data_IF_819723020394
#
_entry.id   IF_819723020394
#
_cell.length_a   1.000
_cell.length_b   1.000
_cell.length_c   1.000
_cell.angle_alpha   90.00
_cell.angle_beta   90.00
_cell.angle_gamma   90.00
#
_symmetry.space_group_name_H-M   'P 1'
#
loop_
_entity.id
_entity.type
_entity.pdbx_description
1 polymer ?
#
# COMPACT_ATOMS: atom_id res chain seq x y z
N UNK A 1 -9.29 8.99 73.45
CA UNK A 1 -9.84 8.44 72.59
C UNK A 1 -9.65 8.70 70.82
N UNK A 2 -8.92 7.34 70.97
CA UNK A 2 -9.48 5.68 69.98
C UNK A 2 -10.28 6.33 68.73
N UNK A 3 -10.03 5.46 67.50
CA UNK A 3 -8.42 4.54 67.57
C UNK A 3 -8.27 4.56 66.28
N UNK A 4 -6.54 3.97 66.27
CA UNK A 4 -6.93 3.37 64.71
C UNK A 4 -7.12 2.03 65.11
N UNK A 5 -6.63 0.86 63.86
CA UNK A 5 -5.72 0.01 63.56
C UNK A 5 -4.88 0.12 62.31
N UNK A 6 -3.78 -0.33 62.12
CA UNK A 6 -2.55 -1.21 62.86
C UNK A 6 -2.74 -2.57 62.85
N UNK A 7 -2.53 -3.37 62.53
CA UNK A 7 -2.17 -4.89 62.23
C UNK A 7 -1.63 -4.48 60.92
N UNK A 8 -0.25 -5.48 60.61
CA UNK A 8 0.35 -5.68 61.28
C UNK A 8 0.37 -7.58 61.02
N UNK A 9 1.19 -7.93 59.98
CA UNK A 9 1.13 -9.42 59.79
C UNK A 9 2.59 -9.98 58.54
N UNK A 10 4.21 -9.71 59.36
CA UNK A 10 5.10 -10.56 58.49
C UNK A 10 4.94 -12.02 58.55
N UNK A 11 4.81 -12.67 57.45
CA UNK A 11 5.34 -14.37 57.38
C UNK A 11 5.60 -14.50 56.06
N UNK A 12 7.52 -14.41 56.07
CA UNK A 12 8.04 -15.63 55.55
C UNK A 12 7.72 -17.25 55.71
N UNK A 13 8.44 -17.92 54.86
CA UNK A 13 9.36 -18.90 55.27
C UNK A 13 10.01 -19.00 54.12
N UNK A 14 10.96 -18.76 53.65
CA UNK A 14 12.45 -19.65 53.07
C UNK A 14 12.56 -20.36 52.02
N UNK A 15 13.66 -20.32 51.41
CA UNK A 15 13.70 -20.92 49.82
C UNK A 15 13.67 -22.10 50.00
N UNK A 16 13.72 -23.00 48.48
CA UNK A 16 14.06 -24.41 48.15
C UNK A 16 14.00 -24.28 46.66
N UNK A 17 15.27 -25.27 46.28
CA UNK A 17 15.86 -25.94 44.62
C UNK A 17 15.36 -24.85 43.72
N UNK A 18 16.56 -24.31 43.47
CA UNK A 18 17.69 -25.03 42.39
C UNK A 18 17.38 -25.97 41.44
N UNK A 19 18.20 -26.03 40.62
CA UNK A 19 18.34 -26.50 39.52
C UNK A 19 17.22 -26.34 38.15
N UNK A 20 18.02 -26.95 36.79
CA UNK A 20 19.69 -26.14 36.21
C UNK A 20 19.13 -25.24 34.83
N UNK A 21 20.31 -25.34 34.27
CA UNK A 21 20.52 -24.82 33.24
C UNK A 21 19.72 -24.87 31.83
N UNK A 22 19.75 -23.97 31.10
CA UNK A 22 19.29 -24.05 29.87
C UNK A 22 20.52 -23.39 28.96
N UNK A 23 21.75 -23.99 28.17
CA UNK A 23 22.41 -23.43 27.54
C UNK A 23 22.64 -22.99 26.37
N UNK A 24 23.38 -21.54 26.26
CA UNK A 24 23.42 -21.22 24.69
C UNK A 24 24.53 -22.07 24.00
N UNK A 25 23.72 -22.87 23.17
CA UNK A 25 24.56 -23.64 21.75
C UNK A 25 23.54 -24.31 20.78
N UNK A 26 23.77 -24.54 20.04
CA UNK A 26 23.93 -25.43 18.92
C UNK A 26 22.16 -25.66 18.16
N UNK A 27 22.09 -25.00 16.88
CA UNK A 27 21.24 -25.31 15.98
C UNK A 27 20.67 -26.49 15.73
N UNK A 28 19.89 -26.97 15.58
CA UNK A 28 18.96 -27.70 14.74
C UNK A 28 17.58 -26.53 14.11
N UNK A 29 17.37 -26.65 12.98
CA UNK A 29 16.48 -26.11 12.62
C UNK A 29 15.68 -27.01 11.91
N UNK A 30 14.95 -27.99 12.94
CA UNK A 30 13.98 -29.11 12.80
C UNK A 30 12.66 -27.97 11.91
N UNK A 31 12.98 -28.75 10.38
CA UNK A 31 11.86 -28.58 9.43
C UNK A 31 10.89 -29.31 9.57
N UNK A 32 9.63 -28.10 9.57
CA UNK A 32 8.60 -29.36 10.11
C UNK A 32 7.74 -29.66 8.85
N UNK A 33 8.25 -31.04 8.45
CA UNK A 33 7.62 -31.59 7.44
C UNK A 33 6.43 -32.34 7.78
N UNK A 34 5.53 -32.59 6.34
CA UNK A 34 3.98 -33.09 6.12
C UNK A 34 2.87 -32.32 6.35
N UNK A 35 1.83 -32.68 5.91
CA UNK A 35 1.24 -31.19 4.95
C UNK A 35 -0.92 -31.46 4.98
N UNK A 36 -0.87 -31.66 6.43
CA UNK A 36 -2.08 -31.39 6.64
C UNK A 36 -2.74 -30.19 8.01
N UNK A 37 -3.23 -29.25 6.87
CA UNK A 37 -3.65 -27.85 7.18
C UNK A 37 -4.62 -28.23 8.52
N UNK A 38 -4.00 -28.26 9.55
CA UNK A 38 -4.39 -27.90 10.87
C UNK A 38 -5.86 -27.42 11.38
N UNK A 39 -6.70 -27.99 12.14
CA UNK A 39 -7.94 -27.07 11.92
C UNK A 39 -8.11 -25.60 12.88
N UNK A 40 -7.37 -26.34 14.11
CA UNK A 40 -6.79 -25.01 14.88
C UNK A 40 -6.15 -24.18 14.28
N UNK A 41 -5.32 -23.86 13.37
CA UNK A 41 -4.28 -23.01 12.71
C UNK A 41 -4.89 -21.91 11.73
N UNK A 42 -6.26 -23.41 11.30
CA UNK A 42 -7.11 -22.84 10.08
C UNK A 42 -8.13 -21.39 10.65
N UNK A 43 -8.94 -22.45 11.64
CA UNK A 43 -9.75 -21.80 12.47
C UNK A 43 -8.78 -19.93 13.12
N UNK A 44 -8.26 -20.10 13.92
CA UNK A 44 -7.44 -18.88 14.44
C UNK A 44 -6.70 -18.02 13.75
N UNK A 45 -6.34 -18.60 11.36
CA UNK A 45 -6.06 -17.60 10.93
C UNK A 45 -7.20 -16.88 10.51
N UNK A 46 -8.65 -17.75 10.27
CA UNK A 46 -9.72 -17.52 9.92
C UNK A 46 -10.44 -16.37 10.95
N UNK A 47 -10.19 -16.58 11.82
CA UNK A 47 -10.97 -15.51 13.20
C UNK A 47 -9.77 -14.32 13.11
N UNK A 48 -8.45 -14.35 13.19
CA UNK A 48 -7.62 -13.03 13.25
C UNK A 48 -7.97 -12.23 11.64
N UNK A 49 -8.15 -13.08 10.55
CA UNK A 49 -8.56 -12.52 9.34
C UNK A 49 -9.92 -11.81 9.03
N UNK A 50 -10.89 -12.39 10.02
CA UNK A 50 -12.30 -11.85 10.38
C UNK A 50 -11.84 -10.41 11.18
N UNK A 51 -11.28 -10.07 12.27
CA UNK A 51 -10.49 -9.26 13.10
C UNK A 51 -10.01 -8.12 12.88
N UNK A 52 -9.41 -8.49 11.53
CA UNK A 52 -8.90 -7.89 10.88
C UNK A 52 -9.53 -6.96 10.00
N UNK A 53 -10.32 -8.00 9.23
CA UNK A 53 -11.35 -7.23 7.83
C UNK A 53 -12.36 -6.25 8.59
N UNK A 54 -13.25 -6.82 9.98
CA UNK A 54 -13.97 -6.00 10.71
C UNK A 54 -13.12 -4.28 11.18
N UNK A 55 -11.71 -4.83 11.47
CA UNK A 55 -10.79 -3.43 11.87
C UNK A 55 -10.64 -2.54 10.64
N UNK A 56 -11.00 -2.71 9.07
CA UNK A 56 -10.37 -2.71 8.04
C UNK A 56 -11.59 -1.74 7.87
N UNK A 57 -13.20 -2.63 7.35
CA UNK A 57 -14.69 -1.57 7.71
C UNK A 57 -14.92 -1.22 8.19
N UNK A 58 -14.44 -0.78 9.43
CA UNK A 58 -14.70 0.12 9.96
C UNK A 58 -14.20 1.19 9.93
N UNK A 59 -13.29 1.54 9.38
CA UNK A 59 -12.83 2.49 8.78
C UNK A 59 -12.86 3.42 7.33
N UNK A 60 -13.85 4.52 7.38
CA UNK A 60 -13.89 4.88 6.27
C UNK A 60 -13.64 4.78 4.71
N UNK A 61 -11.45 5.09 5.21
CA UNK A 61 -10.93 4.68 4.08
C UNK A 61 -10.93 3.30 3.58
N UNK A 62 -11.09 2.19 4.60
CA UNK A 62 -11.19 0.25 4.16
C UNK A 62 -12.47 0.93 3.24
N UNK A 63 -13.75 1.54 3.37
CA UNK A 63 -15.12 1.38 2.99
C UNK A 63 -14.91 2.11 1.41
N UNK A 64 -14.07 3.07 0.90
CA UNK A 64 -13.68 3.30 -0.33
C UNK A 64 -12.74 2.20 -0.78
N UNK A 65 -11.72 1.76 -0.68
CA UNK A 65 -10.70 1.24 -0.89
C UNK A 65 -11.61 -0.48 -1.28
N UNK A 66 -12.75 -0.99 -0.70
CA UNK A 66 -13.80 -2.16 -1.07
C UNK A 66 -14.27 -1.49 -1.99
N UNK A 67 -15.01 -0.66 -2.34
CA UNK A 67 -15.81 0.26 -3.52
C UNK A 67 -14.57 0.44 -4.33
N UNK A 68 -13.28 0.85 -4.40
CA UNK A 68 -12.53 1.42 -5.43
C UNK A 68 -12.37 -0.60 -6.13
N UNK A 69 -12.34 -1.33 -5.28
CA UNK A 69 -11.70 -2.43 -5.49
C UNK A 69 -13.29 -3.08 -6.49
N UNK A 70 -14.26 -2.86 -6.08
CA UNK A 70 -15.66 -3.25 -6.56
C UNK A 70 -15.83 -2.91 -8.02
N UNK A 71 -15.48 -1.49 -8.12
CA UNK A 71 -15.84 -0.92 -9.09
C UNK A 71 -14.96 -1.60 -10.23
N UNK A 72 -12.77 -1.19 -9.71
CA UNK A 72 -12.39 -2.14 -10.96
C UNK A 72 -12.72 -3.53 -11.86
N UNK A 73 -13.32 -4.46 -10.53
CA UNK A 73 -13.54 -5.40 -10.72
C UNK A 73 -14.55 -5.27 -11.82
N UNK A 74 -15.66 -4.93 -11.26
CA UNK A 74 -17.05 -4.06 -12.40
C UNK A 74 -16.09 -4.31 -14.01
N UNK A 75 -15.26 -2.99 -13.87
CA UNK A 75 -14.78 -2.45 -15.20
C UNK A 75 -13.96 -3.61 -15.95
N UNK A 76 -12.97 -5.19 -15.26
CA UNK A 76 -12.78 -5.54 -15.38
C UNK A 76 -13.03 -6.91 -16.02
N UNK A 77 -14.53 -7.53 -15.26
CA UNK A 77 -15.15 -8.08 -15.69
C UNK A 77 -16.27 -8.20 -17.10
N UNK A 78 -16.36 -6.68 -17.04
CA UNK A 78 -17.46 -6.14 -17.95
C UNK A 78 -16.44 -6.41 -19.52
N UNK A 79 -14.85 -5.93 -19.31
CA UNK A 79 -14.33 -6.09 -20.10
C UNK A 79 -14.12 -7.89 -20.81
N UNK A 80 -13.99 -8.44 -20.34
CA UNK A 80 -13.78 -9.89 -20.30
C UNK A 80 -15.00 -10.69 -20.59
N UNK A 81 -16.39 -9.51 -20.28
CA UNK A 81 -17.68 -10.10 -21.02
C UNK A 81 -18.69 -9.47 -22.24
N UNK A 82 -17.87 -8.52 -22.89
CA UNK A 82 -18.16 -7.39 -23.65
C UNK A 82 -18.03 -8.43 -25.12
N UNK A 83 -16.71 -9.15 -25.34
CA UNK A 83 -16.73 -9.97 -26.37
C UNK A 83 -18.00 -11.54 -26.32
N UNK A 84 -18.31 -11.69 -25.48
CA UNK A 84 -18.92 -12.93 -25.20
C UNK A 84 -20.63 -13.23 -25.64
N UNK A 85 -20.67 -13.49 -26.78
CA UNK A 85 -22.28 -13.82 -26.83
C UNK A 85 -23.34 -14.42 -25.66
N UNK A 86 -24.05 -13.86 -25.75
CA UNK A 86 -25.36 -13.52 -25.19
C UNK A 86 -25.28 -13.50 -23.71
N UNK A 87 -24.03 -12.46 -23.07
CA UNK A 87 -23.67 -11.40 -21.60
C UNK A 87 -24.37 -10.24 -21.64
N UNK A 88 -24.91 -9.98 -22.26
CA UNK A 88 -25.38 -8.47 -22.84
C UNK A 88 -26.26 -8.45 -21.37
N UNK A 89 -27.20 -8.74 -20.41
CA UNK A 89 -28.13 -9.02 -19.42
C UNK A 89 -26.84 -8.80 -17.91
N UNK A 90 -25.82 -9.71 -18.28
CA UNK A 90 -24.83 -9.54 -17.32
C UNK A 90 -24.02 -8.31 -17.49
N UNK A 91 -23.65 -7.59 -18.49
CA UNK A 91 -22.90 -6.69 -18.87
C UNK A 91 -23.49 -5.45 -18.37
N UNK A 92 -24.77 -5.21 -18.78
CA UNK A 92 -25.89 -4.40 -18.40
C UNK A 92 -26.26 -4.25 -16.41
N UNK A 93 -25.75 -5.28 -15.61
CA UNK A 93 -26.14 -5.54 -14.43
C UNK A 93 -24.54 -5.07 -13.84
N UNK A 94 -23.86 -5.31 -14.55
CA UNK A 94 -21.73 -4.94 -13.95
C UNK A 94 -22.10 -3.10 -14.17
N UNK A 95 -22.39 -2.19 -15.39
CA UNK A 95 -22.51 -1.35 -15.71
C UNK A 95 -22.68 -0.35 -14.54
N UNK A 96 -24.45 -1.46 -14.37
CA UNK A 96 -25.09 -0.02 -13.58
C UNK A 96 -24.64 -0.45 -11.53
N UNK A 97 -24.18 -1.51 -11.14
CA UNK A 97 -23.05 -1.33 -9.87
C UNK A 97 -22.39 -0.80 -10.26
N UNK A 98 -21.15 -1.03 -11.12
CA UNK A 98 -20.17 0.09 -11.45
C UNK A 98 -20.94 2.18 -11.03
N UNK A 99 -21.77 2.05 -11.62
CA UNK A 99 -22.57 3.03 -11.46
C UNK A 99 -22.55 3.87 -9.61
N UNK A 100 -23.17 2.91 -9.24
CA UNK A 100 -24.01 2.88 -7.77
C UNK A 100 -21.98 2.74 -6.76
N UNK A 101 -21.35 2.08 -7.33
CA UNK A 101 -20.40 2.21 -6.41
C UNK A 101 -19.42 3.28 -6.52
N UNK A 102 -19.34 3.93 -8.01
CA UNK A 102 -18.73 5.09 -8.32
C UNK A 102 -19.25 6.05 -7.85
N UNK A 103 -20.40 6.35 -7.37
CA UNK A 103 -21.29 7.54 -6.53
C UNK A 103 -20.95 7.26 -5.24
N UNK A 104 -21.23 6.26 -4.72
CA UNK A 104 -20.77 5.68 -3.24
C UNK A 104 -19.56 6.41 -2.82
N UNK A 105 -18.21 6.26 -4.01
CA UNK A 105 -16.85 6.31 -3.54
C UNK A 105 -16.87 8.26 -3.42
N UNK A 106 -18.13 8.87 -4.18
CA UNK A 106 -17.66 10.16 -4.56
C UNK A 106 -18.05 10.91 -2.61
N UNK A 107 -18.83 10.36 -1.88
CA UNK A 107 -19.31 10.47 -0.80
C UNK A 107 -17.89 10.56 0.16
N UNK A 108 -17.63 8.97 0.22
CA UNK A 108 -15.88 8.98 1.37
C UNK A 108 -14.59 9.93 0.30
N UNK A 109 -14.87 10.30 -0.93
CA UNK A 109 -13.55 11.42 -1.02
C UNK A 109 -13.93 12.93 -0.47
N UNK A 110 -15.19 13.05 -0.32
CA UNK A 110 -15.33 14.63 0.40
C UNK A 110 -13.99 14.73 1.58
N UNK A 111 -14.55 14.06 2.56
CA UNK A 111 -13.82 13.96 3.79
C UNK A 111 -12.20 13.50 3.56
N UNK A 112 -11.62 13.13 2.02
CA UNK A 112 -10.50 13.13 2.12
C UNK A 112 -9.45 14.43 1.73
N UNK A 113 -10.28 15.21 1.79
CA UNK A 113 -9.70 16.72 1.81
C UNK A 113 -8.72 16.92 2.74
N UNK A 114 -9.43 16.67 3.87
CA UNK A 114 -8.94 16.52 5.48
C UNK A 114 -7.56 15.80 5.25
N UNK A 115 -7.59 14.93 5.44
CA UNK A 115 -6.47 14.16 5.12
C UNK A 115 -5.45 14.71 4.29
N UNK A 116 -5.40 14.67 3.25
CA UNK A 116 -4.76 15.29 2.07
C UNK A 116 -4.39 16.74 2.69
N UNK A 117 -4.44 17.50 3.47
CA UNK A 117 -4.24 18.40 4.40
C UNK A 117 -3.32 18.12 5.28
N UNK A 118 -3.78 17.34 6.25
CA UNK A 118 -3.38 16.92 7.41
C UNK A 118 -1.64 15.70 7.35
N UNK A 119 -1.50 15.14 5.75
CA UNK A 119 -0.27 14.45 5.19
C UNK A 119 0.25 15.27 4.48
N UNK A 120 -0.07 16.91 4.00
CA UNK A 120 0.68 17.77 3.58
C UNK A 120 1.56 18.51 4.81
N UNK A 121 1.01 18.63 5.97
CA UNK A 121 1.59 18.98 7.46
C UNK A 121 2.34 18.33 8.02
N UNK A 122 2.29 17.09 8.14
CA UNK A 122 2.94 15.57 8.33
C UNK A 122 4.47 15.85 7.80
N UNK A 123 4.03 15.94 6.57
CA UNK A 123 5.06 15.97 4.75
C UNK A 123 6.26 17.30 5.44
N UNK A 124 5.57 18.09 6.15
CA UNK A 124 6.47 19.17 6.49
C UNK A 124 7.43 19.25 7.46
N UNK A 125 7.28 18.36 8.43
CA UNK A 125 8.39 17.60 9.52
C UNK A 125 9.46 16.42 9.18
N UNK A 126 8.95 15.79 7.08
CA UNK A 126 9.94 14.87 7.02
C UNK A 126 11.80 15.40 7.34
N UNK A 127 12.30 14.38 7.94
CA UNK A 127 14.04 14.97 8.04
C UNK A 127 14.85 15.11 6.60
N UNK A 128 14.65 14.16 5.56
CA UNK A 128 15.45 14.72 4.40
C UNK A 128 14.37 15.13 3.38
N UNK A 129 15.23 16.55 2.94
CA UNK A 129 14.92 17.51 1.75
C UNK A 129 13.93 16.91 0.57
N UNK A 130 14.74 16.31 0.56
CA UNK A 130 13.86 15.03 -1.52
C UNK A 130 12.72 14.61 -1.22
N UNK A 131 12.65 13.57 -0.03
CA UNK A 131 11.17 12.98 0.35
C UNK A 131 10.39 14.50 0.48
N UNK A 132 10.66 14.92 1.56
CA UNK A 132 10.01 16.66 2.13
C UNK A 132 9.38 17.17 0.92
N UNK A 133 10.24 17.77 0.04
CA UNK A 133 9.53 18.35 -0.83
C UNK A 133 8.53 17.71 -2.23
N UNK A 134 8.74 16.48 -2.15
CA UNK A 134 8.17 15.01 -3.38
C UNK A 134 6.76 15.26 -2.55
N UNK A 135 6.46 14.67 -1.43
CA UNK A 135 5.53 14.52 -0.51
C UNK A 135 4.55 15.97 0.41
N UNK A 136 5.06 16.88 0.19
CA UNK A 136 4.27 18.32 0.41
C UNK A 136 4.42 18.62 -0.95
N UNK A 137 4.56 18.45 -2.44
CA UNK A 137 4.08 19.47 -3.01
C UNK A 137 2.94 17.81 -3.56
N UNK A 138 3.54 16.46 -3.97
CA UNK A 138 2.25 15.67 -3.83
C UNK A 138 1.02 15.57 -2.69
N UNK A 139 1.07 15.55 -2.13
CA UNK A 139 -0.10 16.24 -0.84
C UNK A 139 -0.64 17.67 -1.60
N UNK A 140 -0.08 18.53 -1.56
CA UNK A 140 -1.04 19.65 -1.85
C UNK A 140 -1.41 19.52 -3.50
N UNK A 141 -1.23 18.84 -4.36
CA UNK A 141 -1.61 18.48 -5.28
C UNK A 141 -3.30 17.21 -4.96
N UNK A 142 -2.50 16.90 -4.48
CA UNK A 142 -4.10 16.30 -3.90
C UNK A 142 -5.25 16.75 -3.51
N UNK A 143 -4.89 17.59 -2.48
CA UNK A 143 -5.67 18.37 -1.80
C UNK A 143 -6.52 19.17 -2.96
N UNK A 144 -5.73 19.83 -3.60
CA UNK A 144 -6.63 20.11 -5.29
C UNK A 144 -7.35 19.60 -6.27
N UNK A 145 -6.80 18.02 -6.04
CA UNK A 145 -7.50 17.20 -6.40
C UNK A 145 -9.13 17.05 -6.32
N UNK A 146 -9.29 16.34 -5.05
CA UNK A 146 -10.27 16.79 -4.13
C UNK A 146 -11.26 17.81 -3.88
N UNK A 147 -10.57 18.78 -4.24
CA UNK A 147 -11.37 20.17 -4.06
C UNK A 147 -12.05 19.84 -5.93
N UNK A 148 -11.89 19.65 -6.48
CA UNK A 148 -11.80 19.56 -8.20
C UNK A 148 -13.04 18.50 -7.79
N UNK A 149 -13.05 17.48 -7.59
CA UNK A 149 -13.88 16.14 -7.25
C UNK A 149 -14.75 16.51 -6.40
N UNK A 150 -14.75 17.52 -5.41
CA UNK A 150 -16.01 17.90 -4.69
C UNK A 150 -16.55 19.06 -5.59
N UNK A 151 -16.13 19.95 -6.42
CA UNK A 151 -17.27 20.55 -7.24
C UNK A 151 -17.89 19.83 -8.25
N UNK A 152 -16.68 18.47 -8.75
CA UNK A 152 -17.87 17.80 -9.50
C UNK A 152 -18.71 17.13 -9.53
N UNK A 153 -18.88 16.36 -7.92
CA UNK A 153 -19.89 16.13 -6.99
C UNK A 153 -21.09 16.88 -7.14
N UNK A 154 -20.64 18.37 -6.42
CA UNK A 154 -21.93 19.60 -6.43
C UNK A 154 -22.89 19.60 -7.38
N UNK A 155 -22.23 19.23 -8.86
CA UNK A 155 -22.42 19.78 -10.27
C UNK A 155 -23.34 18.59 -10.32
N UNK A 156 -22.71 17.57 -10.08
CA UNK A 156 -23.74 16.16 -10.37
C UNK A 156 -24.89 15.91 -9.34
N UNK A 157 -24.97 16.52 -8.54
CA UNK A 157 -26.17 16.44 -7.44
C UNK A 157 -27.47 17.77 -7.99
N UNK A 158 -26.62 18.58 -8.59
CA UNK A 158 -27.98 19.46 -9.45
C UNK A 158 -27.47 21.01 -8.89
N UNK A 159 -26.90 20.92 -7.90
CA UNK A 159 -26.34 22.48 -7.19
C UNK A 159 -25.81 23.46 -8.06
N UNK A 160 -25.08 23.45 -9.12
CA UNK A 160 -24.19 24.50 -9.66
C UNK A 160 -24.62 23.88 -11.39
N UNK A 161 -25.47 24.11 -12.50
CA UNK A 161 -25.68 24.48 -13.70
C UNK A 161 -24.77 24.88 -14.62
N UNK A 162 -23.71 25.90 -14.13
CA UNK A 162 -23.13 27.02 -14.90
C UNK A 162 -21.70 26.18 -14.93
N UNK A 163 -21.03 25.76 -14.54
CA UNK A 163 -19.78 25.14 -14.26
C UNK A 163 -19.55 23.94 -15.38
N UNK A 164 -18.21 23.80 -16.30
CA UNK A 164 -17.84 23.67 -17.61
C UNK A 164 -17.14 21.92 -16.97
N UNK A 165 -18.06 20.84 -16.79
CA UNK A 165 -17.42 19.46 -16.57
C UNK A 165 -16.32 19.31 -16.86
N UNK A 166 -15.77 19.15 -18.42
CA UNK A 166 -14.74 18.78 -18.67
C UNK A 166 -13.76 19.30 -18.13
N UNK A 167 -14.06 20.71 -18.37
CA UNK A 167 -12.29 21.68 -18.26
C UNK A 167 -11.92 21.24 -16.45
N UNK A 168 -12.96 21.30 -15.68
CA UNK A 168 -12.18 20.96 -14.21
C UNK A 168 -11.84 19.07 -14.05
N UNK A 169 -12.88 18.30 -14.49
CA UNK A 169 -12.48 16.69 -14.70
C UNK A 169 -10.69 17.04 -15.18
N UNK A 170 -10.32 17.51 -16.31
CA UNK A 170 -9.47 17.57 -16.96
C UNK A 170 -8.41 18.25 -16.13
N UNK A 171 -8.65 19.20 -15.16
CA UNK A 171 -7.90 20.08 -13.90
C UNK A 171 -7.34 18.74 -13.13
N UNK A 172 -8.25 18.52 -13.02
CA UNK A 172 -8.46 17.28 -11.70
C UNK A 172 -7.32 15.90 -11.61
N UNK A 173 -7.41 15.30 -13.27
CA UNK A 173 -6.34 14.98 -13.83
C UNK A 173 -5.29 14.71 -14.14
N UNK A 174 -4.87 16.73 -14.01
CA UNK A 174 -3.80 16.99 -14.35
C UNK A 174 -2.91 17.00 -12.79
N UNK A 175 -3.95 17.51 -11.88
CA UNK A 175 -3.36 17.38 -10.10
C UNK A 175 -3.20 16.07 -9.86
N UNK A 176 -4.07 15.58 -10.37
CA UNK A 176 -3.83 13.22 -9.66
C UNK A 176 -2.52 12.69 -10.43
N UNK A 177 -2.24 13.47 -11.47
CA UNK A 177 -1.37 12.92 -12.40
C UNK A 177 0.17 13.64 -11.52
N UNK A 178 0.32 14.70 -11.47
CA UNK A 178 1.02 15.21 -11.03
C UNK A 178 1.57 15.03 -9.45
N UNK A 179 0.76 14.59 -8.61
CA UNK A 179 0.22 14.42 -6.97
C UNK A 179 1.15 12.75 -7.22
N UNK A 180 0.48 11.62 -8.78
CA UNK A 180 1.14 10.08 -8.71
C UNK A 180 2.52 10.44 -9.06
N UNK A 181 2.77 11.56 -9.58
CA UNK A 181 4.48 11.58 -10.90
C UNK A 181 5.77 11.46 -9.55
N UNK A 182 4.97 12.59 -8.74
CA UNK A 182 5.81 12.84 -7.59
C UNK A 182 6.04 12.05 -5.90
N UNK A 183 4.86 11.21 -6.15
CA UNK A 183 4.93 10.36 -5.13
C UNK A 183 5.58 9.16 -5.67
N UNK A 184 5.96 8.95 -7.16
CA UNK A 184 6.91 7.66 -7.63
C UNK A 184 8.06 8.30 -7.66
N UNK A 185 8.95 9.51 -7.80
CA UNK A 185 9.71 10.28 -7.46
C UNK A 185 10.24 9.74 -6.28
N UNK A 186 9.57 10.11 -4.97
CA UNK A 186 9.92 9.72 -3.67
C UNK A 186 10.07 8.50 -3.71
N UNK A 187 9.22 7.62 -4.53
CA UNK A 187 9.14 5.84 -4.08
C UNK A 187 10.56 5.77 -5.04
N UNK A 188 11.14 6.09 -6.09
CA UNK A 188 12.16 5.59 -6.67
C UNK A 188 13.34 6.26 -5.94
N UNK A 189 13.70 7.28 -5.15
CA UNK A 189 14.77 7.97 -4.58
C UNK A 189 15.00 7.13 -3.29
N UNK A 190 13.80 6.86 -2.84
CA UNK A 190 13.86 6.11 -1.32
C UNK A 190 14.54 4.31 -2.13
N UNK A 191 13.79 3.66 -2.68
CA UNK A 191 14.93 2.71 -3.84
C UNK A 191 16.15 2.47 -4.00
N UNK A 192 16.16 3.87 -4.44
CA UNK A 192 17.89 4.03 -4.59
C UNK A 192 18.83 4.40 -4.03
N UNK A 193 18.21 4.09 -2.53
CA UNK A 193 18.85 4.53 -1.36
C UNK A 193 19.09 3.27 -0.67
N UNK A 194 18.05 2.61 -0.63
CA UNK A 194 18.17 1.34 -0.14
C UNK A 194 19.21 0.27 -0.99
N UNK A 195 19.16 0.14 -2.06
CA UNK A 195 19.84 -0.17 -2.86
C UNK A 195 21.47 0.03 -2.52
N UNK A 196 22.06 1.35 -2.28
CA UNK A 196 22.92 1.85 -1.94
C UNK A 196 23.40 1.06 -0.78
N UNK A 197 22.22 1.03 0.20
CA UNK A 197 22.65 0.23 1.71
C UNK A 197 23.37 -0.81 1.75
N UNK A 198 22.10 -2.21 0.30
CA UNK A 198 21.96 -2.99 0.50
C UNK A 198 23.92 -3.20 -0.27
N UNK A 199 24.16 -2.73 -1.15
CA UNK A 199 25.38 -2.84 -1.93
C UNK A 199 26.40 -2.57 -1.06
N UNK A 200 26.29 -1.47 -0.39
CA UNK A 200 27.61 -1.41 0.78
C UNK A 200 27.81 -2.73 2.02
N UNK A 201 26.30 -2.96 2.18
CA UNK A 201 26.09 -4.06 3.14
C UNK A 201 26.97 -5.47 2.40
N UNK A 202 26.93 -5.89 1.22
CA UNK A 202 27.54 -7.08 0.37
C UNK A 202 28.79 -6.58 0.32
N UNK A 203 29.15 -5.30 -0.11
CA UNK A 203 30.58 -5.19 0.07
C UNK A 203 31.34 -5.27 1.83
N UNK A 204 30.49 -4.61 2.49
CA UNK A 204 31.33 -5.24 3.82
C UNK A 204 31.21 -6.45 4.14
N UNK A 205 30.17 -7.20 3.52
CA UNK A 205 30.46 -8.84 4.05
C UNK A 205 31.43 -9.77 3.19
N UNK A 206 31.22 -9.42 1.77
CA UNK A 206 32.36 -9.98 1.05
C UNK A 206 33.63 -9.68 1.53
N UNK A 207 33.85 -8.09 2.08
CA UNK A 207 35.67 -7.63 2.63
C UNK A 207 35.91 -8.78 3.69
N UNK A 208 34.70 -8.88 4.64
CA UNK A 208 34.68 -10.23 5.91
C UNK A 208 34.19 -11.96 5.24
N UNK A 209 34.70 -11.70 3.69
CA UNK A 209 34.66 -13.51 3.31
C UNK A 209 36.07 -13.89 2.02
N UNK A 210 36.12 -12.36 1.51
CA UNK A 210 37.56 -12.35 0.26
C UNK A 210 38.53 -12.91 0.84
N UNK A 211 38.55 -14.28 1.18
CA UNK A 211 40.19 -14.78 1.48
C UNK A 211 40.41 -15.77 0.62
N UNK A 212 39.58 -16.16 -0.76
CA UNK A 212 39.66 -16.86 -1.75
C UNK A 212 38.62 -16.30 -2.92
N UNK A 213 39.61 -17.44 -3.87
CA UNK A 213 39.05 -16.92 -5.70
C UNK A 213 38.60 -15.69 -5.98
N UNK A 214 39.41 -15.25 -7.27
CA UNK A 214 38.79 -14.05 -8.12
C UNK A 214 38.73 -15.18 -9.56
N UNK A 215 37.52 -14.53 -9.87
CA UNK A 215 37.52 -15.47 -11.56
C UNK A 215 35.96 -14.71 -11.57
N UNK A 216 35.95 -13.79 -13.09
CA UNK A 216 34.76 -13.74 -13.89
C UNK A 216 35.32 -13.08 -15.53
N UNK A 217 34.68 -13.72 -16.24
CA UNK A 217 34.60 -13.62 -17.48
C UNK A 217 33.72 -13.01 -17.65
N UNK A 218 34.43 -12.29 -19.31
CA UNK A 218 33.77 -10.69 -19.75
C UNK A 218 33.15 -11.22 -20.99
N UNK A 219 31.54 -11.30 -20.98
CA UNK A 219 30.54 -12.11 -22.38
C UNK A 219 29.31 -11.77 -22.23
N UNK A 220 28.78 -10.57 -21.47
CA UNK A 220 27.14 -10.36 -21.25
C UNK A 220 26.76 -9.79 -20.71
N UNK A 221 27.45 -8.61 -20.74
CA UNK A 221 27.43 -7.53 -19.24
C UNK A 221 26.27 -6.81 -19.21
N UNK A 222 25.72 -6.22 -20.25
CA UNK A 222 24.67 -5.34 -20.69
C UNK A 222 23.00 -6.58 -19.77
N UNK A 223 22.77 -7.46 -20.48
CA UNK A 223 21.80 -8.62 -19.67
C UNK A 223 22.37 -8.75 -18.43
N UNK A 224 22.97 -9.09 -18.16
CA UNK A 224 23.59 -9.76 -16.48
C UNK A 224 23.57 -8.36 -15.32
N UNK A 225 23.65 -6.77 -16.36
CA UNK A 225 23.31 -5.83 -15.06
C UNK A 225 22.25 -5.23 -15.21
N UNK A 226 21.17 -5.52 -16.55
CA UNK A 226 19.53 -5.57 -16.27
C UNK A 226 19.33 -6.27 -14.98
N UNK A 227 19.60 -8.07 -15.42
CA UNK A 227 19.41 -8.95 -14.24
C UNK A 227 19.90 -8.65 -13.18
N UNK A 228 20.83 -8.09 -12.82
CA UNK A 228 21.45 -7.93 -11.50
C UNK A 228 20.79 -6.49 -10.67
N UNK A 229 20.37 -5.72 -11.38
CA UNK A 229 19.61 -4.52 -11.39
C UNK A 229 18.35 -4.79 -10.81
N UNK A 230 17.88 -5.36 -11.71
CA UNK A 230 16.70 -6.01 -11.38
C UNK A 230 16.58 -6.82 -10.06
N UNK A 231 16.95 -7.56 -10.03
CA UNK A 231 17.41 -8.56 -9.00
C UNK A 231 17.73 -7.77 -7.05
N UNK A 232 18.64 -6.72 -7.78
CA UNK A 232 18.65 -5.88 -6.69
C UNK A 232 17.86 -4.99 -6.16
N UNK A 233 16.89 -4.43 -7.19
CA UNK A 233 15.43 -3.74 -7.20
C UNK A 233 14.36 -4.65 -6.50
N UNK A 234 14.33 -5.46 -6.87
CA UNK A 234 13.42 -6.93 -6.02
C UNK A 234 13.52 -7.25 -4.61
N UNK A 235 15.00 -7.40 -4.29
CA UNK A 235 15.38 -7.36 -3.21
C UNK A 235 15.02 -7.30 -1.95
N UNK A 236 15.68 -5.29 -2.67
CA UNK A 236 15.66 -3.92 -1.78
C UNK A 236 13.59 -3.95 -1.39
N UNK A 237 13.19 -4.03 -2.48
CA UNK A 237 11.49 -3.80 -2.25
C UNK A 237 11.18 -4.63 -1.05
N UNK A 238 11.44 -6.22 -1.45
CA UNK A 238 10.45 -7.32 -0.69
C UNK A 238 11.28 -7.18 0.90
N UNK A 239 12.92 -6.82 0.91
CA UNK A 239 13.28 -6.23 2.40
C UNK A 239 12.16 -4.91 3.07
N UNK A 240 11.48 -3.95 1.80
CA UNK A 240 11.21 -2.92 2.62
C UNK A 240 9.66 -3.32 1.92
N UNK A 241 8.57 -4.31 2.67
CA UNK A 241 6.90 -4.16 1.96
C UNK A 241 6.09 -2.83 1.71
N UNK A 242 6.78 -1.62 3.04
CA UNK A 242 5.50 -1.02 2.68
C UNK A 242 5.89 0.57 1.48
N UNK A 243 7.11 0.06 0.90
CA UNK A 243 7.61 0.58 -0.90
C UNK A 243 7.25 0.01 -1.55
N UNK A 244 7.48 -1.39 -1.42
CA UNK A 244 6.89 -1.65 -2.88
C UNK A 244 5.36 -2.21 -2.96
N UNK A 245 4.35 -1.93 -1.48
CA UNK A 245 3.06 -1.76 -1.72
C UNK A 245 2.46 -0.17 -2.32
N UNK A 246 3.49 1.12 -2.02
CA UNK A 246 3.13 2.24 -2.54
C UNK A 246 3.84 2.02 -3.48
N UNK A 247 4.99 2.26 -4.19
CA UNK A 247 5.03 2.02 -5.56
C UNK A 247 4.45 1.15 -6.71
N UNK A 248 3.70 0.15 -6.47
CA UNK A 248 3.07 -0.88 -6.99
C UNK A 248 2.01 0.10 -7.56
N UNK A 249 1.36 0.74 -6.23
CA UNK A 249 -0.27 1.17 -6.17
C UNK A 249 -0.13 2.74 -6.99
N UNK A 250 1.17 3.15 -6.64
CA UNK A 250 1.19 4.34 -7.62
C UNK A 250 1.27 4.29 -8.78
N UNK A 251 2.00 3.47 -9.15
CA UNK A 251 2.80 2.57 -10.73
C UNK A 251 1.31 2.03 -11.06
N UNK A 252 0.14 1.44 -10.92
CA UNK A 252 -0.99 1.08 -11.05
C UNK A 252 -1.89 2.41 -11.35
N UNK A 253 -1.86 3.11 -10.22
CA UNK A 253 -3.34 4.39 -10.27
C UNK A 253 -2.71 5.44 -11.71
N UNK A 254 -1.22 5.46 -11.53
CA UNK A 254 -1.44 6.65 -13.16
C UNK A 254 -1.82 6.31 -14.40
N UNK A 255 -1.85 5.06 -14.63
CA UNK A 255 -2.86 4.87 -15.83
C UNK A 255 -4.25 5.01 -15.84
N UNK A 256 -4.77 5.79 -14.91
CA UNK A 256 -6.22 6.22 -14.68
C UNK A 256 -6.09 8.17 -15.37
N UNK A 257 -5.24 8.99 -14.83
CA UNK A 257 -5.59 10.02 -15.35
C UNK A 257 -4.48 10.30 -16.70
N UNK A 258 -3.52 9.10 -17.11
CA UNK A 258 -3.26 9.16 -18.40
C UNK A 258 -3.86 8.87 -19.85
N UNK A 259 -5.14 7.99 -19.11
CA UNK A 259 -6.09 7.59 -20.35
C UNK A 259 -7.20 9.00 -20.19
N UNK A 260 -7.27 9.51 -18.72
CA UNK A 260 -8.59 10.81 -18.73
C UNK A 260 -7.71 11.99 -19.30
N UNK A 261 -6.60 12.18 -19.54
CA UNK A 261 -5.88 13.25 -20.27
C UNK A 261 -5.41 13.09 -21.81
N UNK A 262 -6.03 11.79 -22.09
CA UNK A 262 -5.50 11.52 -23.31
C UNK A 262 -3.99 11.54 -23.88
N UNK A 263 -3.43 11.26 -22.80
CA UNK A 263 -2.38 10.88 -23.26
C UNK A 263 -1.31 9.10 -23.80
N UNK A 264 -1.99 8.79 -22.78
CA UNK A 264 -1.56 7.34 -23.10
C UNK A 264 -3.07 6.54 -23.37
N UNK A 265 -3.67 6.30 -24.17
CA UNK A 265 -5.26 5.48 -24.20
C UNK A 265 -4.81 4.02 -23.95
N UNK A 266 -5.22 3.73 -22.90
CA UNK A 266 -5.11 2.38 -21.93
C UNK A 266 -6.06 1.41 -22.33
N UNK A 267 -6.53 0.23 -22.61
CA UNK A 267 -7.59 -0.97 -22.82
C UNK A 267 -8.06 -0.65 -21.25
N UNK A 268 -9.67 -0.52 -21.24
CA UNK A 268 -10.68 -0.60 -20.15
C UNK A 268 -10.03 -1.74 -19.42
N UNK A 269 -9.79 -2.80 -20.08
CA UNK A 269 -9.14 -3.98 -19.08
C UNK A 269 -8.20 -3.53 -18.12
N UNK A 270 -7.59 -3.15 -19.03
CA UNK A 270 -5.74 -3.00 -18.69
C UNK A 270 -6.41 -1.57 -16.87
N UNK A 271 -6.71 -0.59 -17.14
CA UNK A 271 -7.15 0.19 -16.16
C UNK A 271 -8.47 -0.85 -15.32
N UNK A 272 -8.90 -1.37 -15.74
CA UNK A 272 -9.43 -2.54 -14.51
C UNK A 272 -8.49 -3.30 -13.88
N UNK A 273 -7.55 -3.63 -14.80
CA UNK A 273 -6.86 -4.77 -13.67
C UNK A 273 -5.93 -3.88 -12.57
N UNK A 274 -5.60 -2.62 -13.42
CA UNK A 274 -4.42 -2.20 -12.44
C UNK A 274 -5.07 -0.90 -11.40
N UNK A 275 -6.06 -0.53 -11.67
CA UNK A 275 -7.23 -0.08 -10.41
C UNK A 275 -7.57 -1.16 -9.33
N UNK A 276 -7.72 -2.48 -9.69
CA UNK A 276 -7.83 -3.78 -9.13
C UNK A 276 -6.52 -3.96 -7.72
N UNK A 277 -5.37 -3.92 -8.68
CA UNK A 277 -4.47 -4.18 -8.10
C UNK A 277 -3.71 -3.08 -6.97
N UNK A 278 -4.35 -2.02 -7.30
CA UNK A 278 -3.61 -0.44 -6.47
C UNK A 278 -4.71 -0.73 -5.46
N UNK A 279 -5.73 -1.11 -5.60
CA UNK A 279 -6.93 -1.30 -4.36
C UNK A 279 -6.54 -2.55 -3.54
N UNK A 280 -5.86 -3.48 -3.82
CA UNK A 280 -5.60 -4.84 -3.28
C UNK A 280 -4.48 -4.20 -2.23
N UNK A 281 -3.24 -3.82 -3.00
CA UNK A 281 -2.40 -3.20 -2.16
C UNK A 281 -2.76 -1.95 -1.17
N UNK A 282 -3.76 -1.36 -1.54
CA UNK A 282 -4.13 -0.06 -0.36
C UNK A 282 -5.19 -1.04 0.79
N UNK A 283 -5.99 -1.99 0.29
CA UNK A 283 -6.32 -2.75 1.44
C UNK A 283 -5.30 -3.04 2.54
N UNK A 284 -4.31 -4.14 2.01
CA UNK A 284 -3.43 -4.43 2.52
C UNK A 284 -2.39 -3.78 3.64
N UNK A 285 -2.15 -2.54 3.40
CA UNK A 285 -1.48 -1.15 3.98
C UNK A 285 -2.80 -0.82 5.09
N UNK A 286 -3.96 -0.86 5.17
CA UNK A 286 -4.92 -0.52 6.05
C UNK A 286 -5.34 -1.41 7.01
N UNK A 287 -5.20 -2.66 6.41
CA UNK A 287 -5.24 -3.54 7.64
C UNK A 287 -3.86 -4.32 8.56
N UNK A 288 -3.27 -3.96 7.65
CA UNK A 288 -1.90 -3.84 8.71
C UNK A 288 -0.79 -2.57 8.81
N UNK A 289 -1.13 -1.96 9.42
CA UNK A 289 -0.89 -0.72 9.60
C UNK A 289 0.78 -0.65 10.43
N UNK A 290 1.46 -1.73 10.47
CA UNK A 290 2.48 -2.14 10.70
C UNK A 290 3.65 -2.32 9.40
N UNK A 291 2.68 -2.42 8.27
CA UNK A 291 3.47 -2.13 7.03
C UNK A 291 3.10 -0.88 6.07
N UNK A 292 2.62 0.05 7.18
CA UNK A 292 2.81 1.75 6.51
C UNK A 292 3.95 1.93 6.78
N UNK A 293 4.50 2.49 5.12
CA UNK A 293 5.63 3.66 5.37
C UNK A 293 5.65 4.77 6.30
N UNK A 294 6.52 4.87 7.47
CA UNK A 294 6.32 6.09 8.55
C UNK A 294 7.83 6.68 7.33
N UNK A 295 7.54 8.29 7.44
CA UNK A 295 8.57 8.80 7.08
C UNK A 295 9.12 9.13 8.12
N UNK A 296 10.69 9.00 8.10
CA UNK A 296 11.35 9.45 9.06
C UNK A 296 11.86 11.08 8.71
#
# INVERSE_FOLDING_TARGET
>A
MCARPLWGGETQPLPLSRYPGTDRSLGIWRAPEDPRLNPVRLVAFGLGAMDAFIRFTNQTQGRDRLFRATQYTCMLLRYLLEPKAGKKKVVMKLKKLESSVSTGRKWFRLGNVVHAIQATEQSIHATDLVPRLCLTLANLNRVIYFICDTILWVRSVGLTSGINKEKWRTRAAHHYCFSLLLSLVRDLYEISLQMKRVTRDRAKKEKSASQDSLGYSVADEETEWLQSFLLLLFRSLKQHPPLLLDTVKNLCDILNPLDQLGIYKSNPGIIGLGGLVSSIAGMITVAYPQMKLKTR
#
